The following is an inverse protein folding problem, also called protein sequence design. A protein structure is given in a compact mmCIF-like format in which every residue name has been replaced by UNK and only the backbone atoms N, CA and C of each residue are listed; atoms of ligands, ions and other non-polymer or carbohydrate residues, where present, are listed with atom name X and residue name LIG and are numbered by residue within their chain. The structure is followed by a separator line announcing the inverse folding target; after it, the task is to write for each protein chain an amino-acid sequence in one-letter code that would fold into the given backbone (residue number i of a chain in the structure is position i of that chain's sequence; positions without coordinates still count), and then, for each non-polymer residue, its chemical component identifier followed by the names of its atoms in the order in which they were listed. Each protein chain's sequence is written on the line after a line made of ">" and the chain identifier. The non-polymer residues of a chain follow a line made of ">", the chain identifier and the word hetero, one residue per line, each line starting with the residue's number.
data_IF_201967338214
#
_entry.id   IF_201967338214
#
_cell.length_a   1.000
_cell.length_b   1.000
_cell.length_c   1.000
_cell.angle_alpha   90.00
_cell.angle_beta   90.00
_cell.angle_gamma   90.00
#
_symmetry.space_group_name_H-M   'P 1'
#
loop_
_entity.id
_entity.type
_entity.pdbx_description
1 polymer ?
#
# COMPACT_ATOMS: atom_id res chain seq x y z
N UNK A 1 9.22 -4.24 22.68
CA UNK A 1 9.98 -4.53 21.08
C UNK A 1 9.55 -3.43 20.63
N UNK A 2 10.32 -2.18 19.56
CA UNK A 2 10.11 -1.09 19.12
C UNK A 2 9.31 -1.33 17.68
N UNK A 3 8.43 -0.61 17.53
CA UNK A 3 7.36 -0.65 16.29
C UNK A 3 8.13 0.60 15.44
N UNK A 4 8.45 0.35 14.02
CA UNK A 4 8.62 1.42 13.80
C UNK A 4 7.16 1.72 12.36
N UNK A 5 7.03 2.91 12.21
CA UNK A 5 5.45 3.02 11.21
C UNK A 5 6.65 3.62 9.80
N UNK A 6 5.91 3.33 8.80
CA UNK A 6 6.53 4.02 7.42
C UNK A 6 4.91 4.73 6.79
N UNK A 7 5.44 5.71 6.31
CA UNK A 7 4.56 6.34 5.14
C UNK A 7 5.22 6.43 3.73
N UNK A 8 4.28 6.10 2.92
CA UNK A 8 3.76 5.98 1.18
C UNK A 8 2.63 6.51 0.81
N UNK A 9 2.48 6.83 -0.33
CA UNK A 9 1.78 7.70 -0.74
C UNK A 9 2.16 7.28 -2.78
N UNK A 10 0.78 7.17 -3.53
CA UNK A 10 1.02 7.06 -4.52
C UNK A 10 -0.31 7.55 -5.36
N UNK A 11 -0.12 7.63 -6.81
CA UNK A 11 -1.29 7.86 -7.56
C UNK A 11 -1.92 6.88 -8.59
N UNK A 12 -3.44 6.76 -8.65
CA UNK A 12 -3.87 5.99 -9.23
C UNK A 12 -5.02 6.56 -10.05
N UNK A 13 -5.42 6.07 -11.87
CA UNK A 13 -6.45 6.28 -12.01
C UNK A 13 -7.75 5.49 -11.17
N UNK A 14 -8.95 6.12 -11.39
CA UNK A 14 -10.35 6.05 -10.67
C UNK A 14 -10.77 4.27 -11.28
N UNK A 15 -9.84 3.10 -11.59
CA UNK A 15 -10.50 2.16 -12.35
C UNK A 15 -9.27 0.43 -11.08
N UNK A 16 -9.75 -0.42 -11.50
CA UNK A 16 -9.90 -1.33 -10.21
C UNK A 16 -8.18 -2.22 -10.57
N UNK A 17 -7.94 -1.92 -11.72
CA UNK A 17 -6.24 -2.55 -12.29
C UNK A 17 -5.39 -1.54 -11.62
N UNK A 18 -5.58 0.01 -12.23
CA UNK A 18 -4.89 1.31 -11.66
C UNK A 18 -4.67 0.85 -10.19
N UNK A 19 -5.55 1.10 -9.68
CA UNK A 19 -5.04 0.99 -8.38
C UNK A 19 -4.22 0.29 -7.74
N UNK A 20 -4.55 -0.77 -7.83
CA UNK A 20 -4.02 -2.42 -7.10
C UNK A 20 -2.51 -2.50 -7.76
N UNK A 21 -2.56 -2.34 -9.05
CA UNK A 21 -1.39 -1.91 -9.10
C UNK A 21 -0.03 -0.93 -8.73
N UNK A 22 -0.76 0.53 -8.63
CA UNK A 22 0.10 1.63 -8.04
C UNK A 22 0.22 0.97 -6.50
N UNK A 23 -0.77 0.22 -5.93
CA UNK A 23 -0.89 0.17 -4.39
C UNK A 23 0.30 -0.64 -4.03
N UNK A 24 0.67 -1.93 -5.21
CA UNK A 24 1.70 -2.86 -5.47
C UNK A 24 2.96 -2.40 -5.14
N UNK A 25 2.84 -1.67 -6.29
CA UNK A 25 4.60 -0.64 -6.75
C UNK A 25 4.70 -0.38 -5.26
N UNK A 26 3.89 0.35 -4.87
CA UNK A 26 4.17 1.41 -3.57
C UNK A 26 4.67 0.47 -2.53
N UNK A 27 4.09 -0.70 -2.00
CA UNK A 27 4.20 -1.65 -1.19
C UNK A 27 5.99 -2.09 -1.38
N UNK A 28 5.90 -2.48 -3.21
CA UNK A 28 7.35 -3.10 -2.92
C UNK A 28 8.46 -1.86 -3.04
N UNK A 29 8.11 -0.56 -3.11
CA UNK A 29 9.10 0.50 -2.81
C UNK A 29 9.30 0.96 -1.35
N UNK A 30 8.38 0.21 -0.78
CA UNK A 30 8.56 0.56 0.84
C UNK A 30 9.35 -0.59 0.93
N UNK A 31 9.31 -2.07 0.81
CA UNK A 31 10.08 -2.58 1.08
C UNK A 31 11.46 -3.05 0.89
N UNK A 32 11.58 -1.99 -0.66
CA UNK A 32 13.11 -2.43 -0.96
C UNK A 32 13.65 -1.09 -0.27
N UNK A 33 12.91 0.18 0.38
CA UNK A 33 13.45 0.90 0.85
C UNK A 33 13.76 0.51 2.38
N UNK A 34 13.61 -0.12 2.79
CA UNK A 34 13.38 -0.44 4.38
C UNK A 34 13.85 -2.05 4.93
N UNK A 35 13.39 -2.84 4.27
CA UNK A 35 14.11 -4.48 4.04
C UNK A 35 13.21 -4.64 4.70
N UNK A 36 11.62 -4.97 4.66
CA UNK A 36 10.98 -5.87 5.68
C UNK A 36 10.18 -6.83 5.15
N UNK A 37 9.65 -7.79 5.80
CA UNK A 37 9.39 -8.92 5.39
C UNK A 37 7.62 -8.76 5.72
N UNK A 38 6.79 -9.68 5.16
CA UNK A 38 5.49 -9.45 5.57
C UNK A 38 4.84 -10.24 7.23
N UNK A 39 5.90 -10.62 7.38
CA UNK A 39 6.22 -11.64 9.08
C UNK A 39 6.03 -10.42 9.99
N UNK A 40 7.19 -9.18 9.38
CA UNK A 40 7.49 -7.68 10.50
C UNK A 40 6.55 -7.08 10.84
N UNK A 41 5.27 -7.42 9.30
CA UNK A 41 4.26 -6.16 9.38
C UNK A 41 3.57 -6.19 10.91
N UNK A 42 2.85 -5.52 11.87
CA UNK A 42 2.14 -5.37 12.68
C UNK A 42 0.95 -4.80 12.61
N UNK A 43 0.64 -3.91 11.40
CA UNK A 43 -0.30 -3.46 10.88
C UNK A 43 -0.30 -2.40 9.36
N UNK A 44 -1.12 -2.82 8.62
CA UNK A 44 -1.04 -1.54 7.61
C UNK A 44 -2.11 -0.90 7.21
N UNK A 45 -2.48 0.60 7.33
CA UNK A 45 -3.89 1.07 7.07
C UNK A 45 -3.62 1.98 5.94
N UNK A 46 -4.12 1.51 5.25
CA UNK A 46 -4.83 2.12 3.51
C UNK A 46 -6.08 3.30 3.77
N UNK A 47 -5.39 4.42 3.18
CA UNK A 47 -6.49 5.49 2.85
C UNK A 47 -6.40 5.91 1.41
N UNK A 48 -7.80 6.52 0.82
CA UNK A 48 -7.81 6.43 -0.87
C UNK A 48 -8.77 7.93 -0.80
N UNK A 49 -8.39 8.61 -1.60
CA UNK A 49 -8.88 10.23 -1.86
C UNK A 49 -10.24 9.75 -2.17
N UNK A 50 -11.48 10.66 -1.81
CA UNK A 50 -13.00 9.99 -1.91
C UNK A 50 -13.11 9.67 -3.14
N UNK A 51 -12.10 9.81 -4.23
CA UNK A 51 -12.82 10.24 -5.95
C UNK A 51 -11.91 8.85 -6.30
N UNK A 52 -11.40 7.88 -5.68
CA UNK A 52 -11.05 6.64 -5.91
C UNK A 52 -11.90 5.40 -5.08
N UNK A 53 -13.06 5.29 -6.28
CA UNK A 53 -14.08 4.04 -5.81
C UNK A 53 -13.89 2.73 -6.02
N UNK A 54 -12.90 2.11 -7.60
CA UNK A 54 -13.07 1.07 -8.44
C UNK A 54 -12.49 0.28 -7.61
N UNK A 55 -11.79 0.37 -6.57
CA UNK A 55 -11.06 -0.66 -5.65
C UNK A 55 -10.48 -0.67 -4.41
N UNK A 56 -10.73 -1.53 -3.32
CA UNK A 56 -9.93 -1.21 -1.76
C UNK A 56 -8.77 -1.46 -2.24
N UNK A 57 -7.78 -0.62 -1.86
CA UNK A 57 -6.15 -0.75 -2.10
C UNK A 57 -5.41 -2.35 -1.18
N UNK A 58 -6.65 -2.27 0.05
CA UNK A 58 -5.95 -3.45 0.45
C UNK A 58 -5.67 -4.95 0.05
N UNK A 59 -6.38 -5.35 -1.31
CA UNK A 59 -6.81 -5.80 -1.75
C UNK A 59 -5.03 -6.75 -2.61
N UNK A 60 -4.42 -5.02 -3.08
CA UNK A 60 -2.89 -5.71 -3.70
C UNK A 60 -2.05 -5.89 -2.44
N UNK A 61 -2.16 -6.20 -1.16
CA UNK A 61 -1.67 -7.09 -0.03
C UNK A 61 -2.28 -8.41 -0.28
N UNK A 62 -2.62 -8.89 -0.76
CA UNK A 62 -2.89 -10.51 -0.12
C UNK A 62 -2.95 -10.99 -1.45
#
# INVERSE_FOLDING_TARGET
>A
MTTRGFLGATTAENTSESILQATQELLQALQAANDFAPDDLAAIWFTATPDLTAAFPARAAC
#
